data_IF_669487157104
#
_entry.id   IF_669487157104
#
_cell.length_a   1.000
_cell.length_b   1.000
_cell.length_c   1.000
_cell.angle_alpha   90.00
_cell.angle_beta   90.00
_cell.angle_gamma   90.00
#
_symmetry.space_group_name_H-M   'P 1'
#
loop_
_entity.id
_entity.type
_entity.pdbx_description
1 polymer ?
#
# COMPACT_ATOMS: atom_id res chain seq x y z
N UNK A 1 8.95 36.43 8.43
CA UNK A 1 8.39 35.65 7.05
C UNK A 1 8.91 33.96 7.46
N UNK A 2 7.80 33.08 7.62
CA UNK A 2 7.91 31.64 8.04
C UNK A 2 8.10 30.94 6.58
N UNK A 3 9.06 30.40 6.01
CA UNK A 3 9.16 29.48 5.14
C UNK A 3 7.64 29.05 4.74
N UNK A 4 7.20 29.06 3.66
CA UNK A 4 5.69 28.16 2.99
C UNK A 4 6.07 27.03 3.00
N UNK A 5 5.77 26.15 3.93
CA UNK A 5 6.42 24.50 3.91
C UNK A 5 5.45 23.77 2.36
N UNK A 6 5.97 23.38 1.77
CA UNK A 6 5.96 23.08 0.25
C UNK A 6 4.63 21.53 0.78
N UNK A 7 3.10 22.09 0.54
CA UNK A 7 2.40 20.79 0.74
C UNK A 7 2.59 19.71 0.02
N UNK A 8 3.40 18.63 0.52
CA UNK A 8 3.52 17.74 -0.68
C UNK A 8 3.10 16.88 -0.66
N UNK A 9 2.40 15.65 -1.98
CA UNK A 9 1.14 15.20 -1.97
C UNK A 9 1.73 14.01 -2.63
N UNK A 10 1.10 12.79 -1.23
CA UNK A 10 1.75 11.36 -1.48
C UNK A 10 1.14 10.81 -2.07
N UNK A 11 1.34 9.80 -2.88
CA UNK A 11 0.10 8.53 -2.93
C UNK A 11 0.73 7.17 -2.42
N UNK A 12 -0.05 6.11 -1.72
CA UNK A 12 0.16 4.68 -1.44
C UNK A 12 -0.45 4.01 -1.93
N UNK A 13 -0.20 2.62 -2.44
CA UNK A 13 -0.84 1.73 -2.96
C UNK A 13 -0.56 0.85 -3.02
N UNK A 14 -1.21 -0.28 -1.95
CA UNK A 14 -1.67 -1.32 -0.99
C UNK A 14 -2.21 -2.44 -1.94
N UNK A 15 -1.26 -3.50 -2.02
CA UNK A 15 -2.14 -4.65 -2.65
C UNK A 15 -1.76 -5.63 -1.57
N UNK A 16 -2.87 -6.28 -0.61
CA UNK A 16 -2.77 -6.96 0.05
C UNK A 16 -3.97 -8.23 -0.42
N UNK A 17 -3.75 -9.48 0.22
CA UNK A 17 -4.42 -10.38 -0.41
C UNK A 17 -6.17 -10.34 -0.25
N UNK A 18 -7.13 -9.45 0.74
CA UNK A 18 -8.28 -8.96 0.52
C UNK A 18 -8.75 -7.89 -0.23
N UNK A 19 -7.63 -6.97 0.10
CA UNK A 19 -8.03 -5.84 -0.72
C UNK A 19 -7.12 -4.61 -0.97
N UNK A 20 -7.29 -4.46 -2.47
CA UNK A 20 -6.20 -3.27 -2.54
C UNK A 20 -6.58 -1.80 -2.54
N UNK A 21 -5.77 -1.60 -2.22
CA UNK A 21 -6.21 0.33 -1.71
C UNK A 21 -4.64 1.26 -2.51
N UNK A 22 -5.54 2.16 -2.17
CA UNK A 22 -5.00 3.94 -2.74
C UNK A 22 -5.41 4.52 -1.58
N UNK A 23 -4.05 5.37 -1.15
CA UNK A 23 -3.90 6.39 -0.03
C UNK A 23 -3.76 7.61 -0.77
N UNK A 24 -4.09 8.58 -0.61
CA UNK A 24 -4.00 10.35 -1.28
C UNK A 24 -3.77 10.76 -0.17
N UNK A 25 -2.10 11.69 0.65
CA UNK A 25 -2.18 12.18 1.72
C UNK A 25 -1.17 13.61 0.88
N UNK A 26 -1.78 14.51 1.59
CA UNK A 26 -1.01 16.12 2.09
C UNK A 26 0.28 15.67 3.19
N UNK A 27 1.30 16.02 2.76
CA UNK A 27 2.08 15.83 4.01
C UNK A 27 2.83 17.14 4.52
N UNK A 28 2.67 17.90 5.30
CA UNK A 28 2.97 19.58 5.78
C UNK A 28 4.10 19.12 6.22
N UNK A 29 5.28 19.46 5.83
CA UNK A 29 6.71 19.58 6.48
C UNK A 29 6.50 20.35 8.03
N UNK A 30 6.74 20.41 9.23
CA UNK A 30 6.63 21.43 10.69
C UNK A 30 7.99 20.91 10.99
N UNK A 31 8.47 22.07 11.84
CA UNK A 31 10.08 21.98 12.92
C UNK A 31 10.53 21.10 13.64
N UNK A 32 9.18 20.16 14.62
CA UNK A 32 8.82 19.25 14.94
C UNK A 32 8.87 17.67 14.48
N UNK A 33 7.64 18.20 13.61
CA UNK A 33 7.37 16.36 12.86
C UNK A 33 6.45 16.90 11.42
N UNK A 34 6.20 15.88 10.46
CA UNK A 34 5.65 16.01 9.66
C UNK A 34 4.08 15.64 9.92
N UNK A 35 3.20 16.85 9.53
CA UNK A 35 2.15 16.07 9.51
C UNK A 35 1.29 15.54 8.46
N UNK A 36 0.78 14.50 8.61
CA UNK A 36 0.52 13.88 7.17
C UNK A 36 -1.44 14.19 7.55
N UNK A 37 -1.79 14.76 6.46
CA UNK A 37 -3.67 14.83 6.04
C UNK A 37 -4.20 13.88 4.82
N UNK A 38 -4.76 12.88 5.45
CA UNK A 38 -5.75 11.95 4.80
C UNK A 38 -6.74 12.74 3.89
N UNK A 39 -6.42 13.06 2.37
CA UNK A 39 -7.20 13.58 1.57
C UNK A 39 -7.96 12.02 0.63
N UNK A 40 -7.69 11.28 0.36
CA UNK A 40 -8.49 10.19 -0.13
C UNK A 40 -8.11 9.10 0.38
N UNK A 41 -8.98 8.15 0.43
CA UNK A 41 -8.50 6.60 0.92
C UNK A 41 -9.99 5.57 -0.19
N UNK A 42 -9.43 4.87 -1.11
CA UNK A 42 -10.12 3.80 -1.76
C UNK A 42 -10.14 2.48 -1.70
N UNK A 43 -10.79 2.00 -1.55
CA UNK A 43 -10.59 0.35 -1.48
C UNK A 43 -11.16 -0.40 -1.77
N UNK A 44 -10.89 -1.20 -3.06
CA UNK A 44 -11.58 -2.29 -3.77
C UNK A 44 -11.13 -3.57 -3.20
N UNK A 45 -12.38 -4.47 -2.94
CA UNK A 45 -12.36 -5.54 -3.08
C UNK A 45 -11.98 -6.58 -3.49
N UNK A 46 -10.36 -6.94 -4.31
CA UNK A 46 -10.73 -8.12 -5.12
C UNK A 46 -10.05 -9.54 -4.76
N UNK A 47 -9.79 -9.31 -3.49
CA UNK A 47 -9.49 -10.40 -2.80
C UNK A 47 -8.73 -11.98 -3.42
N UNK A 48 -7.71 -11.14 -3.70
CA UNK A 48 -6.62 -11.85 -4.26
C UNK A 48 -6.12 -13.38 -3.53
N UNK A 49 -5.78 -13.44 -2.02
CA UNK A 49 -5.73 -14.05 -1.23
C UNK A 49 -6.74 -15.75 -1.47
N UNK A 50 -8.08 -15.04 -1.97
CA UNK A 50 -8.61 -16.31 -2.29
C UNK A 50 -7.99 -17.68 -3.28
N UNK A 51 -7.82 -17.15 -4.72
CA UNK A 51 -7.39 -17.49 -5.63
C UNK A 51 -5.55 -17.98 -4.98
N UNK A 52 -4.59 -17.40 -4.61
CA UNK A 52 -3.77 -18.01 -4.56
C UNK A 52 -3.55 -18.89 -2.90
N UNK A 53 -4.76 -18.80 -2.12
CA UNK A 53 -4.45 -19.56 -1.26
C UNK A 53 -5.24 -20.95 -1.40
N UNK A 54 -5.69 -20.91 -2.49
CA UNK A 54 -6.58 -22.14 -2.91
C UNK A 54 -5.86 -23.19 -3.84
N UNK A 55 -5.85 -22.06 -4.81
CA UNK A 55 -5.35 -22.34 -6.53
C UNK A 55 -3.41 -22.26 -6.30
N UNK A 56 -2.99 -21.62 -5.42
CA UNK A 56 -1.21 -21.06 -5.77
C UNK A 56 -1.44 -20.34 -6.73
N UNK A 57 -1.87 -19.49 -7.57
CA UNK A 57 -2.02 -18.58 -8.43
C UNK A 57 -3.19 -17.46 -8.44
N UNK A 58 -2.42 -16.27 -8.89
CA UNK A 58 -3.91 -15.46 -9.52
C UNK A 58 -4.87 -15.65 -10.46
N UNK A 59 -6.19 -15.82 -10.54
CA UNK A 59 -6.43 -16.48 -12.06
C UNK A 59 -6.81 -14.97 -12.97
N UNK A 60 -6.87 -14.93 -14.20
CA UNK A 60 -7.00 -14.35 -14.98
C UNK A 60 -8.32 -13.28 -14.83
N UNK A 61 -9.23 -13.67 -14.16
CA UNK A 61 -10.34 -13.02 -13.78
C UNK A 61 -9.78 -11.91 -12.77
N UNK A 62 -9.18 -12.40 -11.77
CA UNK A 62 -8.37 -11.30 -10.64
C UNK A 62 -7.23 -10.31 -11.13
N UNK A 63 -6.21 -10.87 -12.01
CA UNK A 63 -5.67 -10.09 -12.54
C UNK A 63 -6.19 -8.90 -13.43
N UNK A 64 -7.13 -9.19 -14.63
CA UNK A 64 -7.90 -8.09 -14.91
C UNK A 64 -8.76 -7.58 -14.36
N UNK A 65 -9.25 -7.65 -13.32
CA UNK A 65 -10.18 -6.41 -12.17
C UNK A 65 -8.94 -6.30 -11.37
N UNK A 66 -7.86 -6.73 -11.18
CA UNK A 66 -6.52 -6.01 -10.56
C UNK A 66 -6.12 -4.54 -11.07
N UNK A 67 -5.52 -5.10 -12.79
CA UNK A 67 -5.39 -3.80 -13.89
C UNK A 67 -6.53 -2.87 -13.55
N UNK A 68 -7.76 -3.14 -14.09
CA UNK A 68 -8.81 -1.90 -14.05
C UNK A 68 -9.21 -1.43 -12.73
N UNK A 69 -8.52 -1.84 -11.68
CA UNK A 69 -8.57 -1.00 -10.22
C UNK A 69 -7.59 0.02 -10.67
N UNK A 70 -6.06 -0.69 -11.07
CA UNK A 70 -4.88 0.42 -10.90
C UNK A 70 -4.99 1.63 -11.91
N UNK A 71 -5.51 0.76 -13.11
CA UNK A 71 -5.74 2.27 -14.05
C UNK A 71 -6.55 3.13 -13.16
N UNK A 72 -7.43 2.82 -12.40
CA UNK A 72 -8.66 3.68 -12.19
C UNK A 72 -7.54 4.72 -10.80
N UNK A 73 -6.68 3.77 -10.00
CA UNK A 73 -5.85 4.27 -9.07
C UNK A 73 -5.07 5.36 -9.99
N UNK A 74 -4.46 5.20 -11.10
CA UNK A 74 -3.71 6.14 -11.93
C UNK A 74 -4.24 7.50 -12.60
N UNK A 75 -5.53 7.04 -12.33
CA UNK A 75 -6.02 8.58 -12.79
C UNK A 75 -6.31 8.89 -11.64
N UNK A 76 -6.61 8.81 -10.80
CA UNK A 76 -6.75 9.26 -9.38
C UNK A 76 -5.93 10.03 -9.05
N UNK A 77 -4.23 9.54 -9.02
CA UNK A 77 -2.74 10.20 -8.87
C UNK A 77 -3.07 10.97 -10.00
N UNK A 78 -3.06 11.15 -10.62
CA UNK A 78 -2.86 11.95 -11.64
C UNK A 78 -4.24 12.85 -11.47
N UNK A 79 -5.53 13.58 -11.46
CA UNK A 79 -6.55 13.89 -11.06
C UNK A 79 -5.72 14.96 -9.69
N UNK A 80 -5.42 14.05 -8.86
CA UNK A 80 -5.46 14.85 -8.02
C UNK A 80 -3.98 15.73 -7.56
N UNK A 81 -2.97 15.37 -8.81
CA UNK A 81 -1.55 16.44 -8.95
C UNK A 81 -0.86 15.96 -7.81
N UNK A 82 -0.22 14.38 -7.62
CA UNK A 82 0.36 14.11 -6.86
C UNK A 82 1.78 13.63 -7.77
N UNK A 83 2.69 13.64 -7.34
CA UNK A 83 3.91 13.75 -7.47
C UNK A 83 5.07 12.78 -7.52
N UNK A 84 4.80 12.14 -5.99
CA UNK A 84 5.30 10.98 -5.96
C UNK A 84 4.56 9.78 -5.02
N UNK A 85 4.65 9.19 -5.35
CA UNK A 85 3.56 7.49 -5.29
C UNK A 85 4.74 6.22 -4.91
N UNK A 86 4.12 5.59 -4.22
CA UNK A 86 4.61 4.28 -4.23
C UNK A 86 3.34 3.09 -3.93
N UNK A 87 3.69 1.80 -4.81
CA UNK A 87 3.17 0.60 -4.99
C UNK A 87 3.49 -1.00 -4.47
N UNK A 88 3.33 -1.03 -3.49
CA UNK A 88 3.69 -2.71 -2.93
C UNK A 88 2.53 -3.76 -2.83
N UNK A 89 3.47 -4.69 -3.02
CA UNK A 89 2.07 -6.03 -2.67
C UNK A 89 2.45 -6.68 -1.33
N UNK A 90 1.82 -7.65 -1.01
CA UNK A 90 2.00 -8.35 0.30
C UNK A 90 1.82 -10.06 0.43
N UNK A 91 1.42 -10.67 1.02
CA UNK A 91 1.50 -11.75 1.16
C UNK A 91 0.28 -13.10 -0.15
N UNK A 92 -0.23 -12.00 -1.23
CA UNK A 92 -0.87 -13.18 -1.87
C UNK A 92 -0.34 -12.60 -3.12
N UNK A 93 1.04 -10.90 -3.46
CA UNK A 93 1.38 -11.70 -4.80
C UNK A 93 2.33 -12.42 -4.14
N UNK A 94 3.29 -12.11 -3.37
CA UNK A 94 4.31 -12.68 -2.57
C UNK A 94 4.54 -14.16 -3.16
N UNK A 95 3.51 -14.83 -2.63
CA UNK A 95 2.93 -16.61 -2.57
C UNK A 95 2.42 -16.95 -4.25
N UNK A 96 1.83 -15.92 -4.75
CA UNK A 96 1.83 -16.40 -6.15
C UNK A 96 2.61 -16.83 -7.28
N UNK A 97 2.30 -18.23 -8.07
CA UNK A 97 3.48 -18.81 -8.52
C UNK A 97 3.40 -17.98 -9.86
N UNK A 98 2.47 -17.31 -10.59
CA UNK A 98 2.24 -16.52 -11.79
C UNK A 98 2.56 -15.01 -11.10
N UNK A 99 3.25 -14.78 -9.84
CA UNK A 99 3.33 -13.52 -10.01
C UNK A 99 4.05 -12.98 -10.64
N UNK A 100 5.16 -13.08 -11.65
CA UNK A 100 6.09 -12.29 -12.50
C UNK A 100 4.92 -12.26 -13.61
N UNK A 101 4.56 -12.83 -14.41
CA UNK A 101 3.37 -12.55 -15.28
C UNK A 101 2.39 -11.46 -15.05
N UNK A 102 1.63 -11.83 -13.93
CA UNK A 102 1.11 -11.04 -13.04
C UNK A 102 0.97 -8.92 -13.14
N UNK A 103 2.86 -9.15 -12.47
CA UNK A 103 3.37 -7.84 -12.29
C UNK A 103 4.15 -7.38 -14.04
N UNK A 104 4.16 -8.17 -15.11
CA UNK A 104 4.45 -7.80 -16.17
C UNK A 104 3.27 -6.87 -16.65
N UNK A 105 2.12 -7.42 -16.92
CA UNK A 105 1.13 -7.31 -17.15
C UNK A 105 0.42 -5.71 -16.87
N UNK A 106 0.49 -5.64 -15.48
CA UNK A 106 -0.02 -4.36 -14.58
C UNK A 106 1.06 -3.73 -15.24
N UNK A 107 2.18 -3.87 -15.16
CA UNK A 107 3.25 -2.70 -15.58
C UNK A 107 2.89 -2.24 -16.81
N UNK A 108 2.86 -3.03 -17.98
CA UNK A 108 2.67 -2.44 -19.20
C UNK A 108 1.38 -2.29 -19.28
N UNK A 109 0.39 -2.45 -18.55
CA UNK A 109 -1.26 -1.93 -18.96
C UNK A 109 -1.49 -0.83 -18.23
N UNK A 110 -0.66 -0.56 -16.95
CA UNK A 110 -1.27 1.02 -16.20
C UNK A 110 0.30 1.66 -15.93
N UNK A 111 1.30 1.16 -16.07
CA UNK A 111 2.95 1.67 -16.15
C UNK A 111 3.07 1.75 -14.91
N UNK A 112 2.34 1.13 -13.98
CA UNK A 112 2.76 0.93 -12.47
C UNK A 112 3.98 0.11 -11.76
N UNK A 113 5.11 -0.21 -11.56
CA UNK A 113 5.73 -0.52 -11.11
C UNK A 113 5.82 -1.02 -9.80
N UNK A 114 5.26 -1.97 -9.79
CA UNK A 114 4.61 -2.65 -8.22
C UNK A 114 6.04 -3.24 -7.86
N UNK A 115 6.13 -3.05 -6.26
CA UNK A 115 7.39 -3.94 -5.08
C UNK A 115 6.22 -4.82 -4.44
N UNK A 116 6.92 -5.70 -4.90
CA UNK A 116 6.67 -6.85 -3.97
C UNK A 116 7.44 -7.29 -2.48
N UNK A 117 6.98 -6.69 -1.52
CA UNK A 117 7.45 -6.64 -0.29
C UNK A 117 7.62 -8.06 0.53
N UNK A 118 9.03 -8.33 1.92
CA UNK A 118 8.64 -9.48 2.21
C UNK A 118 7.76 -8.62 3.75
N UNK A 119 7.55 -10.19 4.44
CA UNK A 119 7.09 -9.64 5.74
C UNK A 119 7.91 -8.84 6.78
N UNK A 120 8.88 -8.85 6.88
CA UNK A 120 9.87 -7.74 8.04
C UNK A 120 9.04 -6.55 7.36
N UNK A 121 9.78 -6.08 6.39
CA UNK A 121 9.80 -5.04 5.72
C UNK A 121 8.42 -4.37 5.65
N UNK A 122 6.93 -4.96 5.51
CA UNK A 122 5.59 -5.10 5.74
C UNK A 122 5.21 -4.62 6.86
N UNK A 123 5.97 -5.46 8.10
CA UNK A 123 5.61 -4.53 10.03
C UNK A 123 6.68 -3.62 9.74
N UNK A 124 7.98 -3.17 9.38
CA UNK A 124 8.81 -2.15 10.11
C UNK A 124 7.96 -1.21 8.97
N UNK A 125 7.15 -0.92 8.21
CA UNK A 125 6.51 0.23 7.27
C UNK A 125 5.28 0.29 8.59
N UNK A 126 4.92 -0.67 8.64
CA UNK A 126 3.67 -0.28 9.73
C UNK A 126 4.08 0.01 10.60
N UNK A 127 4.76 -0.67 11.47
CA UNK A 127 5.31 -0.02 12.88
C UNK A 127 5.99 1.29 12.70
N UNK A 128 6.51 1.86 11.55
CA UNK A 128 6.97 3.38 11.34
C UNK A 128 6.31 4.46 11.41
N UNK A 129 4.86 4.04 11.22
CA UNK A 129 3.35 4.79 11.81
C UNK A 129 3.47 5.00 13.36
N UNK A 130 4.08 4.37 14.05
CA UNK A 130 4.09 4.61 15.41
C UNK A 130 3.96 5.96 16.02
N UNK A 131 5.11 6.51 15.29
CA UNK A 131 5.21 8.04 16.19
C UNK A 131 3.96 8.66 15.40
N UNK A 132 2.92 8.26 14.48
CA UNK A 132 1.75 9.41 14.86
C UNK A 132 0.69 8.65 15.76
N UNK A 133 1.05 7.75 16.46
CA UNK A 133 -0.02 7.81 17.44
C UNK A 133 0.64 8.05 19.46
N UNK A 134 -0.79 8.44 20.03
CA UNK A 134 0.37 9.40 21.22
C UNK A 134 0.48 8.21 22.12
N UNK A 135 1.30 7.28 21.96
CA UNK A 135 1.67 5.91 23.37
C UNK A 135 2.83 6.72 24.14
N UNK A 136 2.69 5.91 25.43
CA UNK A 136 3.25 6.45 26.34
C UNK A 136 5.23 6.08 25.97
N UNK A 137 5.79 7.05 26.56
CA UNK A 137 7.33 7.43 26.71
C UNK A 137 8.15 6.04 26.71
N UNK A 138 7.47 5.27 27.99
CA UNK A 138 8.37 3.97 29.04
C UNK A 138 7.28 2.76 28.73
N UNK A 139 6.73 2.66 27.63
CA UNK A 139 5.87 1.25 27.62
C UNK A 139 6.53 0.39 26.85
N UNK A 140 6.34 -0.94 27.01
CA UNK A 140 6.39 -2.11 26.43
C UNK A 140 5.60 -2.42 25.16
N UNK A 141 5.44 -2.39 23.94
CA UNK A 141 4.67 -3.11 23.13
C UNK A 141 5.10 -4.25 22.02
N UNK A 142 3.89 -4.72 21.94
CA UNK A 142 3.37 -5.54 20.88
C UNK A 142 2.75 -5.09 19.69
N UNK A 143 3.31 -5.28 18.69
CA UNK A 143 2.66 -4.65 17.40
C UNK A 143 2.07 -5.85 16.84
N UNK A 144 0.37 -6.19 16.52
CA UNK A 144 0.15 -7.89 15.61
C UNK A 144 -0.87 -6.96 14.61
N UNK A 145 -0.50 -6.85 13.31
CA UNK A 145 -0.92 -6.92 12.48
C UNK A 145 -1.38 -8.12 11.94
N UNK A 146 -2.74 -8.34 11.05
CA UNK A 146 -3.53 -9.60 11.10
C UNK A 146 -4.07 -9.33 9.88
N UNK A 147 -3.13 -9.31 8.67
CA UNK A 147 -3.44 -9.31 7.78
C UNK A 147 -4.41 -10.72 7.19
N UNK A 148 -5.07 -10.59 5.75
CA UNK A 148 -6.02 -11.75 5.19
C UNK A 148 -4.88 -12.91 4.53
N UNK A 149 -3.56 -12.96 4.48
CA UNK A 149 -2.85 -14.27 4.25
C UNK A 149 -1.61 -14.24 5.13
N UNK A 150 -1.09 -13.03 5.83
CA UNK A 150 0.15 -13.00 6.87
C UNK A 150 -0.73 -12.51 8.82
N UNK A 151 0.21 -12.65 9.43
CA UNK A 151 0.32 -12.20 10.69
C UNK A 151 1.69 -11.63 11.01
N UNK A 152 1.74 -10.15 11.28
CA UNK A 152 3.25 -9.05 11.63
C UNK A 152 3.50 -9.65 12.74
N UNK A 153 4.57 -9.33 13.79
CA UNK A 153 5.01 -9.48 14.69
C UNK A 153 5.93 -8.15 15.46
N UNK A 154 6.03 -7.26 15.55
CA UNK A 154 6.78 -5.92 15.96
C UNK A 154 6.72 -5.27 17.59
N UNK A 155 7.85 -5.62 18.01
CA UNK A 155 8.16 -5.49 19.87
C UNK A 155 9.34 -4.10 19.43
#
# INVERSE_FOLDING_TARGET
MHPIAEDLKYAAIDIGSNAVRLLIADVIERVDHPVIKKTQLVRVPIRLGADVFDMGAISNAKRDYLIKSLKAFRLLIDAYGVNYFRACATSAMREATNRAEVLAWVEMETGLHIEVIDGPIEADLIFNTFWTQDLLKDGSYLYIDVGGGSTELTW
#
